data_IF_936309145672
#
_entry.id   IF_936309145672
#
_cell.length_a   1.000
_cell.length_b   1.000
_cell.length_c   1.000
_cell.angle_alpha   90.00
_cell.angle_beta   90.00
_cell.angle_gamma   90.00
#
_symmetry.space_group_name_H-M   'P 1'
#
loop_
_entity.id
_entity.type
_entity.pdbx_description
1 polymer ?
#
# COMPACT_ATOMS: atom_id res chain seq x y z
N UNK A 1 5.48 13.24 18.27
CA UNK A 1 5.91 11.84 16.97
C UNK A 1 4.83 11.60 16.43
N UNK A 2 4.57 11.56 15.08
CA UNK A 2 3.62 10.76 14.55
C UNK A 2 3.02 9.88 14.89
N UNK A 3 1.76 9.29 14.81
CA UNK A 3 0.95 8.41 15.20
C UNK A 3 1.69 6.98 14.03
N UNK A 4 1.41 6.00 14.69
CA UNK A 4 1.63 4.51 13.59
C UNK A 4 0.47 3.91 13.83
N UNK A 5 -0.19 4.50 12.63
CA UNK A 5 -1.53 4.14 12.08
C UNK A 5 -1.66 2.75 11.61
N UNK A 6 -0.62 2.31 10.72
CA UNK A 6 -0.05 1.05 10.37
C UNK A 6 -0.10 0.36 11.24
N UNK A 7 0.12 0.22 12.67
CA UNK A 7 0.79 -0.46 13.93
C UNK A 7 -0.74 -0.60 14.54
N UNK A 8 -1.87 0.19 14.78
CA UNK A 8 -2.56 0.78 15.15
C UNK A 8 -3.54 -0.53 14.95
N UNK A 9 -3.99 -0.33 13.38
CA UNK A 9 -4.56 -1.29 12.51
C UNK A 9 -4.25 -2.40 12.56
N UNK A 10 -3.40 -2.98 12.38
CA UNK A 10 -2.69 -4.69 12.76
C UNK A 10 -3.00 -5.19 13.48
N UNK A 11 -3.16 -4.53 15.07
CA UNK A 11 -3.35 -4.38 16.63
C UNK A 11 -5.00 -4.72 16.43
N UNK A 12 -5.34 -3.95 15.90
CA UNK A 12 -7.03 -3.91 15.69
C UNK A 12 -7.81 -5.29 15.03
N UNK A 13 -6.97 -5.64 14.02
CA UNK A 13 -7.19 -6.93 12.63
C UNK A 13 -6.54 -7.98 13.97
N UNK A 14 -5.58 -8.24 14.79
CA UNK A 14 -5.17 -8.99 15.30
C UNK A 14 -6.33 -9.38 16.45
N UNK A 15 -6.52 -8.74 17.07
CA UNK A 15 -7.51 -8.71 18.02
C UNK A 15 -8.64 -9.04 17.69
N UNK A 16 -9.51 -8.65 16.75
CA UNK A 16 -10.27 -9.26 16.05
C UNK A 16 -10.17 -10.74 15.85
N UNK A 17 -9.27 -11.29 14.84
CA UNK A 17 -9.15 -12.47 14.39
C UNK A 17 -9.13 -13.61 15.86
N UNK A 18 -8.25 -13.15 16.99
CA UNK A 18 -8.25 -13.61 18.60
C UNK A 18 -9.36 -13.91 18.93
N UNK A 19 -10.40 -13.14 18.71
CA UNK A 19 -12.01 -12.74 19.05
C UNK A 19 -12.66 -13.99 18.24
N UNK A 20 -11.87 -14.82 17.16
CA UNK A 20 -12.42 -15.57 16.16
C UNK A 20 -12.96 -15.47 14.90
N UNK A 21 -12.54 -14.13 14.49
CA UNK A 21 -12.90 -13.32 12.98
C UNK A 21 -11.97 -14.12 12.26
N UNK A 22 -12.49 -15.02 11.23
CA UNK A 22 -11.41 -15.77 10.14
C UNK A 22 -11.74 -15.75 8.99
N UNK A 23 -12.61 -14.45 8.45
CA UNK A 23 -13.02 -14.07 6.95
C UNK A 23 -11.82 -13.32 6.35
N UNK A 24 -11.88 -12.26 4.89
CA UNK A 24 -10.92 -11.91 4.51
C UNK A 24 -10.86 -10.32 5.05
N UNK A 25 -10.05 -9.81 5.18
CA UNK A 25 -9.15 -8.19 5.33
C UNK A 25 -9.66 -7.42 4.09
N UNK A 26 -10.41 -6.56 4.07
CA UNK A 26 -10.47 -5.44 3.28
C UNK A 26 -10.33 -4.13 3.80
N UNK A 27 -9.98 -3.09 3.17
CA UNK A 27 -9.77 -1.80 3.43
C UNK A 27 -10.26 -0.79 2.65
N UNK A 28 -11.01 -0.24 2.78
CA UNK A 28 -11.38 1.11 1.68
C UNK A 28 -11.03 2.38 2.60
N UNK A 29 -11.04 3.09 1.33
CA UNK A 29 -10.70 4.72 1.99
C UNK A 29 -11.27 5.64 1.15
N UNK A 30 -11.38 7.01 1.15
CA UNK A 30 -11.31 7.93 0.10
C UNK A 30 -10.15 8.96 0.81
N UNK A 31 -9.58 10.01 0.08
CA UNK A 31 -8.88 10.85 0.24
C UNK A 31 -7.45 10.44 0.90
N UNK A 32 -7.10 10.65 2.06
CA UNK A 32 -6.28 10.84 2.85
C UNK A 32 -6.36 8.97 3.53
N UNK A 33 -7.37 8.95 3.34
CA UNK A 33 -7.97 7.27 4.04
C UNK A 33 -7.64 6.57 3.00
N UNK A 34 -7.52 6.71 1.48
CA UNK A 34 -7.03 6.17 0.34
C UNK A 34 -5.96 5.84 0.85
N UNK A 35 -4.75 6.53 0.74
CA UNK A 35 -3.33 6.67 1.16
C UNK A 35 -3.12 5.57 2.44
N UNK A 36 -4.17 5.90 3.23
CA UNK A 36 -4.30 4.64 4.28
C UNK A 36 -4.01 3.19 4.01
N UNK A 37 -5.10 2.96 3.13
CA UNK A 37 -5.69 1.74 2.67
C UNK A 37 -4.27 1.02 1.68
N UNK A 38 -3.79 2.16 0.88
CA UNK A 38 -2.65 1.67 0.03
C UNK A 38 -1.32 1.18 1.28
N UNK A 39 -1.12 2.26 2.21
CA UNK A 39 0.00 1.55 2.86
C UNK A 39 -0.27 0.72 3.92
N UNK A 40 -1.39 -0.07 4.11
CA UNK A 40 -1.91 -1.01 4.56
C UNK A 40 -1.64 -1.91 3.58
N UNK A 41 -2.03 -2.19 2.03
CA UNK A 41 -2.33 -3.34 1.79
C UNK A 41 -0.25 -3.68 1.18
N UNK A 42 0.67 -2.31 1.03
CA UNK A 42 2.00 -2.47 0.73
C UNK A 42 2.14 -3.22 1.37
N UNK A 43 1.86 -3.02 2.69
CA UNK A 43 2.80 -3.99 3.96
C UNK A 43 1.60 -5.13 4.36
N UNK A 44 0.94 -5.29 4.07
CA UNK A 44 0.41 -6.73 4.10
C UNK A 44 0.92 -7.97 3.89
N UNK A 45 0.65 -9.33 5.02
CA UNK A 45 1.17 -9.97 5.08
C UNK A 45 0.69 -10.89 6.08
N UNK A 46 1.60 -11.98 6.97
CA UNK A 46 0.90 -12.68 7.91
C UNK A 46 0.37 -11.87 8.76
N UNK A 47 0.54 -10.81 9.33
CA UNK A 47 0.95 -9.78 10.53
C UNK A 47 -0.57 -9.15 10.06
N UNK A 48 -0.68 -8.62 9.07
CA UNK A 48 -1.57 -7.62 8.07
C UNK A 48 -2.28 -8.29 7.28
N UNK A 49 -3.33 -8.96 7.03
CA UNK A 49 -3.90 -10.04 6.24
C UNK A 49 -4.80 -9.41 5.44
N UNK A 50 -4.36 -8.74 4.84
CA UNK A 50 -5.14 -8.01 3.49
C UNK A 50 -5.09 -8.47 2.62
N UNK A 51 -6.40 -8.93 1.61
CA UNK A 51 -6.82 -9.43 0.54
C UNK A 51 -7.27 -7.92 -0.52
N UNK A 52 -7.67 -7.08 -0.25
CA UNK A 52 -7.87 -6.21 -1.18
C UNK A 52 -8.47 -4.80 -0.32
N UNK A 53 -8.39 -4.01 -1.72
CA UNK A 53 -8.86 -2.60 -1.67
C UNK A 53 -9.25 -2.10 -2.26
N UNK A 54 -10.22 -0.89 -1.55
CA UNK A 54 -10.49 0.21 -2.63
C UNK A 54 -10.49 1.23 -2.46
N UNK A 55 -9.46 2.23 -3.24
CA UNK A 55 -9.29 3.71 -3.04
C UNK A 55 -9.99 4.55 -3.75
N UNK A 56 -10.16 5.75 -3.31
CA UNK A 56 -11.10 6.94 -4.37
C UNK A 56 -10.22 8.23 -3.34
N UNK A 57 -10.11 9.05 -5.07
CA UNK A 57 -9.97 9.97 -5.17
C UNK A 57 -8.36 10.22 -4.31
N UNK A 58 -7.68 8.99 -4.84
CA UNK A 58 -6.07 9.05 -3.88
C UNK A 58 -5.28 8.00 -5.53
N UNK A 59 -4.30 8.78 -5.43
CA UNK A 59 -3.38 7.35 -5.76
C UNK A 59 -1.96 7.20 -5.18
N UNK A 60 -1.28 6.00 -5.58
CA UNK A 60 -0.03 5.43 -4.76
C UNK A 60 0.97 6.79 -4.71
N UNK A 61 1.48 7.25 -3.47
CA UNK A 61 2.80 8.22 -3.28
C UNK A 61 3.44 7.17 -4.31
N UNK A 62 4.30 8.74 -5.16
CA UNK A 62 5.77 8.19 -6.05
C UNK A 62 7.12 7.95 -5.12
N UNK A 63 6.89 9.71 -4.41
CA UNK A 63 7.79 9.77 -3.01
C UNK A 63 7.08 9.97 -1.88
N UNK A 64 7.90 9.91 -0.89
CA UNK A 64 9.20 8.96 -0.65
C UNK A 64 8.32 7.64 -0.52
N UNK A 65 9.62 6.30 -0.87
CA UNK A 65 8.57 5.06 -0.70
C UNK A 65 8.64 4.79 1.16
N UNK A 66 8.56 5.20 1.84
CA UNK A 66 8.70 5.00 3.31
C UNK A 66 8.17 6.36 3.93
N UNK A 67 6.80 6.33 4.57
CA UNK A 67 7.12 7.88 5.93
C UNK A 67 5.95 7.27 7.14
N UNK A 68 6.24 8.05 7.88
CA UNK A 68 5.86 8.05 9.09
C UNK A 68 6.53 6.83 9.93
N UNK A 69 6.81 6.84 11.44
CA UNK A 69 6.60 5.69 12.30
C UNK A 69 7.05 4.22 11.79
N UNK A 70 7.48 2.98 12.51
CA UNK A 70 7.29 1.72 12.52
C UNK A 70 7.39 1.15 11.11
N UNK A 71 7.58 -0.03 11.36
CA UNK A 71 7.99 -1.00 10.37
C UNK A 71 6.83 -1.67 8.94
N UNK A 72 5.71 -0.73 9.37
CA UNK A 72 4.60 -0.88 8.62
C UNK A 72 4.65 0.30 7.81
N UNK A 73 5.27 0.98 7.32
CA UNK A 73 5.75 2.50 6.57
C UNK A 73 6.13 2.50 5.37
N UNK A 74 5.71 1.44 4.44
CA UNK A 74 6.19 1.35 3.16
C UNK A 74 4.73 1.52 2.30
N UNK A 75 4.88 3.09 1.26
CA UNK A 75 4.16 3.67 0.79
C UNK A 75 3.34 2.97 -0.83
N UNK A 76 4.63 2.01 -0.66
CA UNK A 76 4.11 1.38 -2.21
C UNK A 76 4.55 -0.37 -2.28
N UNK A 77 3.62 -1.31 -2.93
CA UNK A 77 4.18 -2.54 -2.95
C UNK A 77 5.24 -2.68 -3.29
N UNK A 78 6.33 -3.48 -2.60
CA UNK A 78 7.71 -4.01 -2.96
C UNK A 78 7.75 -4.37 -4.55
N UNK A 79 8.49 -3.71 -5.27
CA UNK A 79 8.33 -4.37 -6.63
C UNK A 79 9.47 -5.76 -6.30
N UNK A 80 8.99 -5.99 -7.62
CA UNK A 80 9.43 -7.75 -7.66
C UNK A 80 10.95 -7.92 -7.28
N UNK A 81 11.87 -6.58 -7.57
CA UNK A 81 12.99 -6.66 -7.55
C UNK A 81 13.52 -6.30 -6.05
N UNK A 82 12.51 -6.43 -5.16
CA UNK A 82 12.24 -5.79 -3.65
C UNK A 82 11.70 -7.45 -3.07
N UNK A 83 11.48 -8.20 -3.09
CA UNK A 83 10.98 -9.07 -2.51
C UNK A 83 11.39 -8.76 -0.93
N UNK A 84 10.59 -8.74 0.38
CA UNK A 84 10.56 -7.99 1.60
C UNK A 84 12.00 -8.97 2.22
N UNK A 85 13.20 -8.03 2.12
CA UNK A 85 14.11 -8.57 3.03
C UNK A 85 14.40 -8.60 4.35
N UNK A 86 13.69 -9.13 5.36
CA UNK A 86 13.49 -9.05 6.74
C UNK A 86 14.70 -9.72 7.10
N UNK A 87 15.67 -9.16 7.29
CA UNK A 87 16.75 -10.32 7.91
C UNK A 87 16.58 -9.87 9.31
N UNK A 88 15.54 -11.04 9.75
CA UNK A 88 15.66 -11.51 11.55
C UNK A 88 17.15 -11.61 11.74
N UNK A 89 17.91 -10.94 11.87
CA UNK A 89 19.70 -11.63 12.72
C UNK A 89 18.93 -12.06 14.19
N UNK A 90 18.92 -13.64 14.16
CA UNK A 90 19.38 -14.10 15.06
C UNK A 90 20.36 -15.02 15.57
N UNK A 91 21.13 -14.36 16.71
CA UNK A 91 22.57 -14.84 16.77
C UNK A 91 23.87 -15.15 15.47
N UNK A 92 23.78 -14.07 15.03
CA UNK A 92 25.03 -13.67 13.93
C UNK A 92 24.55 -15.00 12.20
N UNK A 93 23.76 -15.71 13.00
CA UNK A 93 23.55 -16.99 11.44
C UNK A 93 23.03 -16.02 10.79
N UNK A 94 23.67 -16.30 9.00
CA UNK A 94 22.33 -15.97 8.00
C UNK A 94 21.95 -16.90 7.51
N UNK A 95 20.56 -16.85 8.02
CA UNK A 95 19.45 -17.41 7.33
C UNK A 95 19.08 -16.86 5.93
N UNK A 96 19.18 -17.90 4.92
CA UNK A 96 18.33 -18.27 3.99
C UNK A 96 17.40 -17.82 3.78
N UNK A 97 16.93 -16.58 3.27
CA UNK A 97 15.48 -15.77 3.73
C UNK A 97 14.63 -16.67 2.82
N UNK A 98 13.44 -17.32 3.23
CA UNK A 98 12.34 -17.04 2.52
C UNK A 98 11.58 -16.55 2.00
N UNK A 99 11.94 -16.27 0.60
CA UNK A 99 10.91 -15.63 -0.13
C UNK A 99 9.25 -15.55 0.27
N UNK A 100 9.22 -14.80 1.13
CA UNK A 100 7.72 -14.55 0.92
C UNK A 100 6.77 -14.70 -0.04
N UNK A 101 6.41 -15.67 -0.40
CA UNK A 101 5.66 -15.16 -1.28
C UNK A 101 4.51 -14.49 -1.13
N UNK A 102 4.37 -12.51 -1.67
CA UNK A 102 3.13 -11.78 -1.24
C UNK A 102 1.95 -12.50 -2.14
N UNK A 103 1.43 -12.49 -0.98
CA UNK A 103 0.35 -12.68 -1.42
C UNK A 103 -0.17 -11.46 -2.59
N UNK A 104 -1.08 -11.69 -3.83
CA UNK A 104 -2.10 -10.95 -4.42
C UNK A 104 -2.76 -9.93 -3.50
N UNK A 105 -3.03 -8.71 -3.96
CA UNK A 105 -4.04 -8.02 -3.33
C UNK A 105 -4.84 -7.76 -4.37
N UNK A 106 -6.45 -7.82 -4.18
CA UNK A 106 -7.19 -7.02 -5.35
C UNK A 106 -7.42 -5.09 -5.20
N UNK A 107 -7.10 -4.43 -6.30
CA UNK A 107 -7.09 -3.27 -6.38
C UNK A 107 -8.21 -2.77 -6.88
N UNK A 108 -9.09 -1.81 -6.33
CA UNK A 108 -10.27 -1.03 -6.92
C UNK A 108 -9.75 0.43 -6.27
N UNK A 109 -9.11 1.49 -7.77
CA UNK A 109 -8.99 2.61 -7.54
C UNK A 109 -10.57 3.61 -8.82
N UNK A 110 -10.45 4.37 -7.98
CA UNK A 110 -12.15 4.95 -8.33
C UNK A 110 -11.23 6.69 -8.19
N UNK A 111 -10.70 6.88 -9.74
CA UNK A 111 -10.24 8.50 -9.59
C UNK A 111 -11.12 9.12 -10.81
N UNK A 112 -10.85 10.36 -10.30
CA UNK A 112 -11.31 11.42 -11.80
C UNK A 112 -10.43 12.24 -12.03
N UNK A 113 -10.64 12.70 -13.02
CA UNK A 113 -9.78 14.18 -13.93
C UNK A 113 -9.89 15.13 -13.86
N UNK A 114 -11.38 15.47 -12.53
CA UNK A 114 -11.63 16.63 -12.53
C UNK A 114 -11.34 17.00 -11.25
N UNK A 115 -10.36 16.22 -10.60
CA UNK A 115 -10.43 16.53 -9.09
C UNK A 115 -8.84 17.77 -8.92
N UNK A 116 -9.48 18.80 -8.26
CA UNK A 116 -8.78 19.72 -8.30
C UNK A 116 -7.81 19.66 -6.81
N UNK A 117 -7.95 18.80 -6.31
CA UNK A 117 -7.08 18.18 -5.64
C UNK A 117 -5.98 17.57 -5.87
N UNK A 118 -6.32 16.28 -5.99
CA UNK A 118 -5.85 15.03 -6.48
C UNK A 118 -5.27 14.88 -7.91
N UNK A 119 -4.19 15.21 -8.61
CA UNK A 119 -4.02 15.04 -10.38
C UNK A 119 -4.50 13.96 -10.41
N UNK A 120 -5.10 13.66 -11.41
CA UNK A 120 -4.94 11.99 -11.82
C UNK A 120 -3.79 11.94 -12.83
N UNK A 121 -3.11 12.44 -12.83
CA UNK A 121 -1.96 12.43 -13.64
C UNK A 121 -0.78 12.53 -12.53
N UNK A 122 -0.73 12.32 -11.46
CA UNK A 122 -0.02 12.56 -9.82
C UNK A 122 0.98 13.82 -10.23
N UNK A 123 1.77 13.68 -9.63
CA UNK A 123 3.19 14.86 -9.44
C UNK A 123 2.91 15.23 -8.20
N UNK A 124 2.95 17.25 -8.24
CA UNK A 124 2.86 17.47 -6.67
C UNK A 124 1.37 17.82 -6.43
N UNK A 125 0.60 18.20 -5.25
CA UNK A 125 -0.51 18.69 -5.00
C UNK A 125 -0.44 19.34 -3.55
N UNK A 126 -1.61 20.20 -3.17
CA UNK A 126 -1.67 20.95 -2.67
C UNK A 126 -1.58 20.44 -1.11
N UNK A 127 -2.08 19.43 -1.03
CA UNK A 127 -2.44 18.52 0.09
C UNK A 127 -0.68 18.18 0.89
N UNK A 128 0.48 18.51 0.09
CA UNK A 128 1.73 18.04 0.60
C UNK A 128 2.07 19.67 1.61
N UNK A 129 1.34 20.89 1.01
CA UNK A 129 1.61 22.05 1.76
C UNK A 129 3.40 22.74 1.34
N UNK A 130 3.63 22.26 0.29
CA UNK A 130 4.91 22.48 -0.36
C UNK A 130 6.15 21.81 0.29
N UNK A 131 5.78 20.58 0.68
CA UNK A 131 6.71 19.39 0.70
C UNK A 131 6.94 18.76 -0.49
N UNK A 132 8.16 18.98 -0.67
CA UNK A 132 8.39 18.49 -1.70
C UNK A 132 9.39 17.15 -2.32
N UNK A 133 9.20 16.48 -1.15
CA UNK A 133 9.39 15.05 -0.47
C UNK A 133 8.67 13.94 -0.84
N UNK A 134 7.06 14.75 -1.44
CA UNK A 134 6.06 13.51 -1.50
C UNK A 134 5.84 14.33 -2.84
N UNK A 135 5.40 12.87 -3.50
CA UNK A 135 4.50 13.35 -4.56
C UNK A 135 4.02 11.84 -5.37
N UNK A 136 3.24 12.34 -6.08
CA UNK A 136 1.63 11.21 -6.41
C UNK A 136 2.68 10.19 -7.63
N UNK A 137 2.04 9.42 -7.76
CA UNK A 137 2.25 8.48 -8.91
C UNK A 137 0.78 9.27 -9.79
N UNK A 138 0.78 8.82 -10.92
CA UNK A 138 -0.70 9.04 -11.91
C UNK A 138 -1.19 7.73 -11.60
N UNK A 139 -2.87 8.19 -11.40
CA UNK A 139 -3.30 6.51 -11.30
C UNK A 139 -3.32 5.57 -12.44
N UNK A 140 -3.16 6.10 -13.32
CA UNK A 140 -2.12 4.75 -14.53
C UNK A 140 -1.53 4.21 -13.90
N UNK A 141 -0.08 5.07 -13.67
CA UNK A 141 1.20 4.23 -13.15
C UNK A 141 0.74 3.31 -11.52
N UNK A 142 0.60 3.74 -10.92
CA UNK A 142 -0.71 3.09 -9.80
C UNK A 142 -1.02 2.16 -9.99
N UNK A 143 -1.82 1.89 -11.03
CA UNK A 143 -2.62 1.03 -10.71
C UNK A 143 -1.98 -0.54 -11.53
N UNK A 144 -0.86 0.33 -12.60
CA UNK A 144 0.24 -0.71 -13.16
C UNK A 144 1.30 -1.05 -12.53
N UNK A 145 1.81 -0.70 -11.19
CA UNK A 145 2.30 -0.90 -10.44
C UNK A 145 1.58 -2.17 -9.48
N UNK A 146 0.25 -2.02 -9.07
CA UNK A 146 -0.03 -3.04 -8.33
C UNK A 146 -0.58 -4.64 -9.31
N UNK A 147 -0.50 -3.94 -10.78
CA UNK A 147 -0.71 -4.88 -11.98
C UNK A 147 0.31 -5.63 -11.57
N UNK A 148 1.36 -5.07 -11.97
CA UNK A 148 3.30 -5.77 -11.66
C UNK A 148 2.98 -6.62 -10.21
N UNK A 149 2.68 -6.08 -9.48
CA UNK A 149 3.05 -6.66 -7.72
C UNK A 149 2.11 -8.25 -8.17
N UNK A 150 0.82 -7.96 -8.78
CA UNK A 150 -0.07 -9.67 -8.71
C UNK A 150 0.33 -10.15 -9.78
N UNK A 151 1.18 -9.72 -10.50
CA UNK A 151 1.91 -10.96 -11.73
C UNK A 151 0.61 -10.93 -12.78
N UNK A 152 -0.30 -9.68 -12.85
CA UNK A 152 -1.81 -10.22 -13.56
C UNK A 152 -0.68 -10.13 -15.58
N UNK A 153 -1.32 -10.64 -16.14
CA UNK A 153 -0.95 -10.73 -17.37
C UNK A 153 -1.34 -9.85 -18.51
N UNK A 154 -2.36 -8.80 -18.10
CA UNK A 154 -2.63 -7.63 -19.37
C UNK A 154 -1.47 -6.43 -19.03
N UNK A 155 -0.82 -6.09 -20.02
CA UNK A 155 0.27 -4.87 -20.38
C UNK A 155 -0.55 -3.71 -19.49
N UNK A 156 -1.95 -3.41 -19.15
CA UNK A 156 -2.58 -2.27 -18.72
C UNK A 156 -3.61 -2.96 -17.86
N UNK A 157 -3.90 -2.06 -16.88
CA UNK A 157 -4.78 -1.94 -16.13
C UNK A 157 -6.16 -1.79 -16.78
N UNK A 158 -7.47 -2.46 -16.26
CA UNK A 158 -8.86 -2.11 -17.18
C UNK A 158 -8.94 -0.73 -16.65
N UNK A 159 -9.99 0.05 -17.46
CA UNK A 159 -10.46 1.25 -17.54
C UNK A 159 -11.37 1.37 -17.42
N UNK A 160 -12.76 1.51 -16.39
CA UNK A 160 -13.87 2.74 -17.41
C UNK A 160 -13.99 3.77 -17.21
N UNK A 161 -14.52 4.53 -18.07
CA UNK A 161 -14.54 5.49 -18.57
C UNK A 161 -15.90 6.18 -18.26
#
# INVERSE_FOLDING_TARGET
EDPDDSLFISIIIQSLVKMGANGNVYAIGSSSGAALAYRLAANAGTELPIKGIVTKAMSLLQSPSRSGPGMLNYNQPPSFAGARQLSRKKNGIRMLQKKEETLPISVLNIMGENDGLIPYDGGDSDIFKGHTDFSLMSARVSMTTWSQYNKCHHKHPEVSE
#
